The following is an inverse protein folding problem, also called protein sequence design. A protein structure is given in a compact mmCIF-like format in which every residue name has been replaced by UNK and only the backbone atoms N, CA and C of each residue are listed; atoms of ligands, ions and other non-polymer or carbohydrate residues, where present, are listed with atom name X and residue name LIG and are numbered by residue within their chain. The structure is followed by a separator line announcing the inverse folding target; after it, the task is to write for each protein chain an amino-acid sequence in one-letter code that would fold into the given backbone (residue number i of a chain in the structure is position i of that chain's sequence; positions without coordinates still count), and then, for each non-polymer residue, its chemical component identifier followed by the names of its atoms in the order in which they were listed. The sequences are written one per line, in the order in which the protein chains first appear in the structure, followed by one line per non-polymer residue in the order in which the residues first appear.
data_IF_319817442690
#
_entry.id   IF_319817442690
#
_cell.length_a   1.000
_cell.length_b   1.000
_cell.length_c   1.000
_cell.angle_alpha   90.00
_cell.angle_beta   90.00
_cell.angle_gamma   90.00
#
_symmetry.space_group_name_H-M   'P 1'
#
loop_
_entity.id
_entity.type
_entity.pdbx_description
1 polymer ?
#
# COMPACT_ATOMS: atom_id res chain seq x y z
N UNK A 1 24.87 14.64 -5.71
CA UNK A 1 23.22 14.48 -4.87
C UNK A 1 22.53 13.24 -5.28
N UNK A 2 22.33 12.41 -4.31
CA UNK A 2 21.18 11.15 -4.50
C UNK A 2 19.68 11.59 -4.66
N UNK A 3 18.95 11.11 -5.86
CA UNK A 3 18.03 11.66 -6.41
C UNK A 3 16.60 10.23 -6.07
N UNK A 4 15.70 10.09 -5.75
CA UNK A 4 14.98 9.33 -5.23
C UNK A 4 14.15 9.26 -6.91
N UNK A 5 13.74 8.00 -7.15
CA UNK A 5 12.58 7.22 -7.87
C UNK A 5 11.90 6.88 -7.48
N UNK A 6 10.52 7.40 -7.43
CA UNK A 6 9.18 6.55 -7.10
C UNK A 6 8.70 5.81 -7.89
N UNK A 7 8.72 4.62 -7.96
CA UNK A 7 8.32 3.50 -8.46
C UNK A 7 6.77 2.81 -8.76
N UNK A 8 6.01 3.97 -8.36
CA UNK A 8 4.67 4.01 -8.53
C UNK A 8 3.59 5.22 -8.79
N UNK A 9 2.50 4.99 -9.32
CA UNK A 9 2.00 5.72 -9.96
C UNK A 9 0.63 6.49 -9.14
N UNK A 10 1.06 5.73 -7.97
CA UNK A 10 0.00 5.90 -6.98
C UNK A 10 -0.01 7.81 -6.52
N UNK A 11 -1.01 8.39 -6.39
CA UNK A 11 -1.06 9.54 -5.80
C UNK A 11 -1.03 9.77 -4.33
N UNK A 12 -1.22 9.03 -3.61
CA UNK A 12 -1.22 8.89 -2.40
C UNK A 12 0.03 9.02 -2.19
N UNK A 13 1.13 7.95 -2.45
CA UNK A 13 2.15 7.85 -2.21
C UNK A 13 3.20 8.73 -2.05
N UNK A 14 3.18 9.68 -3.21
CA UNK A 14 3.44 10.80 -3.77
C UNK A 14 3.24 11.40 -2.70
N UNK A 15 1.95 12.09 -1.68
CA UNK A 15 1.65 12.43 -0.53
C UNK A 15 1.96 12.37 0.39
N UNK A 16 2.24 10.98 0.55
CA UNK A 16 2.89 10.81 1.73
C UNK A 16 4.03 10.89 1.82
N UNK A 17 5.01 10.59 0.77
CA UNK A 17 6.30 11.09 0.69
C UNK A 17 6.68 12.56 1.09
N UNK A 18 5.67 13.42 0.44
CA UNK A 18 5.49 14.79 0.55
C UNK A 18 5.72 15.20 2.49
N UNK A 19 5.03 14.20 3.25
CA UNK A 19 4.50 14.27 4.45
C UNK A 19 5.94 14.38 5.29
N UNK A 20 6.95 14.07 4.74
CA UNK A 20 8.10 13.61 5.73
C UNK A 20 9.38 14.12 4.66
N UNK A 21 8.98 15.63 4.10
CA UNK A 21 9.54 16.58 3.22
C UNK A 21 10.25 16.23 2.01
N UNK A 22 9.51 14.41 1.27
CA UNK A 22 10.61 13.86 0.30
C UNK A 22 9.58 14.27 -1.34
N UNK A 23 10.26 14.39 -1.62
CA UNK A 23 9.98 15.05 -3.47
C UNK A 23 10.76 13.99 -4.35
N UNK A 24 10.04 13.07 -5.26
CA UNK A 24 10.75 12.45 -6.06
C UNK A 24 11.57 12.94 -7.05
N UNK A 25 12.71 12.75 -7.60
CA UNK A 25 13.06 13.70 -8.83
C UNK A 25 11.87 12.88 -9.92
N UNK A 26 11.75 11.53 -10.29
CA UNK A 26 10.75 11.18 -10.99
C UNK A 26 9.94 10.14 -10.64
N UNK A 27 9.42 9.67 -11.30
CA UNK A 27 8.00 8.97 -11.20
C UNK A 27 7.74 7.60 -12.36
N UNK A 28 8.10 6.63 -11.92
CA UNK A 28 8.04 5.47 -12.71
C UNK A 28 7.00 4.52 -12.48
N UNK A 29 6.26 4.00 -13.59
CA UNK A 29 4.79 3.18 -12.90
C UNK A 29 5.56 1.50 -13.83
N UNK A 30 6.00 1.01 -13.06
CA UNK A 30 6.53 -0.65 -13.36
C UNK A 30 5.13 -0.85 -13.98
N UNK A 31 4.95 -1.84 -15.00
CA UNK A 31 4.41 -3.20 -15.23
C UNK A 31 5.04 -4.17 -14.75
N UNK A 32 4.21 -5.14 -13.69
CA UNK A 32 4.64 -6.38 -13.26
C UNK A 32 3.70 -7.25 -12.99
N UNK A 33 3.83 -8.58 -13.37
CA UNK A 33 2.43 -9.36 -12.80
C UNK A 33 1.95 -9.41 -11.87
N UNK A 34 0.93 -8.89 -10.63
CA UNK A 34 0.81 -8.66 -9.51
C UNK A 34 -0.03 -9.80 -9.38
N UNK A 35 -0.54 -10.99 -9.83
CA UNK A 35 -1.15 -12.27 -9.78
C UNK A 35 -0.39 -13.31 -8.67
N UNK A 36 -1.07 -13.55 -7.45
CA UNK A 36 -0.97 -14.20 -6.25
C UNK A 36 -0.47 -15.38 -6.51
N UNK A 37 1.11 -16.04 -6.24
CA UNK A 37 1.27 -17.59 -6.79
C UNK A 37 0.69 -18.14 -5.75
N UNK A 38 0.35 -20.09 -6.03
CA UNK A 38 -0.18 -20.96 -5.59
C UNK A 38 0.52 -20.78 -3.72
N UNK A 39 -0.80 -20.67 -3.09
CA UNK A 39 -0.57 -20.70 -1.64
C UNK A 39 0.46 -19.61 -1.22
N UNK A 40 0.76 -18.37 -1.40
CA UNK A 40 1.02 -17.60 -1.36
C UNK A 40 0.82 -16.98 -0.02
N UNK A 41 1.17 -16.73 1.04
CA UNK A 41 0.93 -15.89 1.69
C UNK A 41 0.86 -14.29 1.91
N UNK A 42 -0.16 -13.93 2.49
CA UNK A 42 0.05 -12.16 2.46
C UNK A 42 0.92 -11.41 2.54
N UNK A 43 2.18 -11.64 3.54
CA UNK A 43 3.43 -11.32 3.93
C UNK A 43 4.38 -11.43 2.39
N UNK A 44 4.41 -12.68 1.60
CA UNK A 44 5.32 -12.87 1.11
C UNK A 44 4.70 -12.46 -0.22
N UNK A 45 3.48 -12.32 -0.79
CA UNK A 45 2.74 -11.32 -1.68
C UNK A 45 3.19 -9.67 -1.82
N UNK A 46 3.22 -9.60 -1.05
CA UNK A 46 3.20 -7.97 -0.76
C UNK A 46 4.81 -7.84 -0.66
N UNK A 47 5.55 -8.04 -0.16
CA UNK A 47 6.93 -7.83 0.10
C UNK A 47 7.46 -8.68 -1.40
N UNK A 48 6.79 -9.55 -2.46
CA UNK A 48 7.37 -9.76 -3.52
C UNK A 48 7.29 -8.93 -4.88
N UNK A 49 5.81 -8.06 -4.26
CA UNK A 49 5.27 -7.00 -5.23
C UNK A 49 5.80 -6.11 -5.19
N UNK A 50 6.43 -5.45 -4.03
CA UNK A 50 6.96 -4.31 -3.89
C UNK A 50 8.46 -4.13 -4.16
N UNK A 51 8.99 -5.78 -4.03
CA UNK A 51 10.55 -5.59 -4.81
C UNK A 51 10.48 -6.11 -6.33
N UNK A 52 9.41 -7.09 -7.02
CA UNK A 52 9.39 -6.67 -8.36
C UNK A 52 9.75 -5.22 -8.92
N UNK A 53 8.41 -4.29 -8.11
CA UNK A 53 8.07 -3.42 -9.15
C UNK A 53 9.71 -2.68 -8.53
N UNK A 54 9.91 -2.41 -7.82
CA UNK A 54 11.56 -1.62 -7.54
C UNK A 54 12.67 -2.13 -8.42
N UNK A 55 12.83 -3.60 -8.57
CA UNK A 55 13.71 -4.16 -9.79
C UNK A 55 13.32 -3.86 -11.22
N UNK A 56 11.75 -3.76 -11.67
CA UNK A 56 11.31 -3.06 -12.62
C UNK A 56 11.99 -1.80 -13.52
N UNK A 57 12.17 -1.11 -12.43
CA UNK A 57 12.43 0.39 -13.15
C UNK A 57 14.09 0.26 -13.19
N UNK A 58 14.46 1.23 -13.98
CA UNK A 58 15.96 1.38 -14.37
C UNK A 58 16.46 2.03 -13.71
N UNK A 59 17.83 2.31 -13.14
CA UNK A 59 18.31 2.85 -12.66
C UNK A 59 19.12 3.58 -12.97
N UNK A 60 19.36 4.88 -13.15
CA UNK A 60 20.64 5.87 -13.34
C UNK A 60 21.30 6.15 -12.14
N UNK A 61 22.33 6.79 -12.66
CA UNK A 61 23.72 7.06 -11.93
C UNK A 61 23.22 7.95 -10.83
N UNK A 62 23.53 7.38 -9.32
CA UNK A 62 23.38 8.28 -8.21
C UNK A 62 21.42 8.24 -7.72
N UNK A 63 20.65 7.36 -8.74
CA UNK A 63 19.33 7.35 -8.22
C UNK A 63 18.97 5.94 -7.26
N UNK A 64 18.17 6.45 -6.14
CA UNK A 64 17.20 5.19 -5.49
C UNK A 64 16.05 4.95 -5.75
N UNK A 65 16.12 4.08 -5.88
CA UNK A 65 14.43 3.60 -6.30
C UNK A 65 13.47 3.09 -5.33
N UNK A 66 12.32 3.86 -4.99
CA UNK A 66 11.49 3.24 -3.56
C UNK A 66 10.40 2.83 -4.67
N UNK A 67 9.72 1.82 -3.98
CA UNK A 67 8.70 0.79 -4.30
C UNK A 67 7.71 0.35 -3.04
N UNK A 68 6.84 0.38 -2.95
CA UNK A 68 6.00 -0.29 -2.58
C UNK A 68 4.37 -0.82 -3.06
N UNK A 69 3.91 -2.03 -2.05
CA UNK A 69 3.02 -2.43 -2.36
C UNK A 69 1.92 -2.41 -0.85
N UNK A 70 0.62 -2.79 -0.98
CA UNK A 70 -0.25 -2.82 0.06
C UNK A 70 -1.43 -3.87 -0.59
N UNK A 71 -1.74 -4.52 0.50
CA UNK A 71 -2.77 -5.37 0.36
C UNK A 71 -3.37 -5.85 1.71
N UNK A 72 -4.70 -6.48 1.46
CA UNK A 72 -5.34 -6.62 2.42
C UNK A 72 -5.65 -7.82 2.45
N UNK A 73 -6.06 -8.26 4.14
CA UNK A 73 -5.99 -9.84 4.28
C UNK A 73 -7.23 -10.31 5.23
N UNK A 74 -8.02 -11.38 4.97
CA UNK A 74 -8.60 -11.83 5.99
C UNK A 74 -8.23 -12.72 6.06
N UNK A 75 -7.39 -13.56 7.05
CA UNK A 75 -7.05 -14.99 7.32
C UNK A 75 -5.56 -15.12 6.72
N UNK A 76 -5.73 -15.98 5.30
CA UNK A 76 -4.74 -16.25 4.38
C UNK A 76 -5.21 -15.57 2.96
N UNK A 77 -6.93 -14.97 3.48
CA UNK A 77 -7.00 -14.68 2.30
C UNK A 77 -6.99 -13.29 1.87
N UNK A 78 -5.78 -12.96 0.09
CA UNK A 78 -5.87 -11.63 -0.36
C UNK A 78 -7.26 -11.30 -0.85
N UNK A 79 -7.46 -9.82 -0.35
CA UNK A 79 -8.33 -9.05 -1.16
C UNK A 79 -7.94 -7.74 -1.81
N UNK A 80 -7.90 -8.09 -3.18
CA UNK A 80 -7.14 -7.42 -4.33
C UNK A 80 -8.06 -5.85 -4.44
N UNK A 81 -7.74 -5.49 -5.54
CA UNK A 81 -8.71 -4.61 -5.95
C UNK A 81 -10.18 -5.17 -6.29
N UNK A 82 -11.62 -4.53 -6.02
CA UNK A 82 -12.71 -5.25 -6.87
C UNK A 82 -12.73 -4.57 -8.07
N UNK A 83 -13.04 -5.86 -8.55
CA UNK A 83 -13.72 -5.61 -10.07
C UNK A 83 -14.88 -5.08 -10.85
N UNK A 84 -15.47 -5.25 -9.54
CA UNK A 84 -17.05 -4.07 -9.93
C UNK A 84 -17.68 -3.76 -8.37
N UNK A 85 -18.89 -3.23 -8.82
CA UNK A 85 -19.55 -2.82 -7.32
C UNK A 85 -19.74 -4.16 -6.67
N UNK A 86 -20.50 -5.40 -7.40
CA UNK A 86 -21.16 -6.41 -6.67
C UNK A 86 -19.69 -7.07 -6.13
N UNK A 87 -18.08 -6.81 -6.68
CA UNK A 87 -17.52 -7.73 -5.84
C UNK A 87 -16.66 -6.71 -4.58
N UNK A 88 -16.91 -5.23 -5.00
CA UNK A 88 -16.73 -4.64 -3.44
C UNK A 88 -17.88 -4.45 -2.75
N UNK A 89 -19.43 -4.62 -3.03
CA UNK A 89 -20.22 -5.02 -1.79
C UNK A 89 -19.85 -6.21 -1.06
N UNK A 90 -19.11 -7.43 -1.72
CA UNK A 90 -19.17 -8.39 -1.09
C UNK A 90 -17.87 -8.45 -0.03
N UNK A 91 -16.64 -7.46 -0.30
CA UNK A 91 -15.57 -7.25 0.32
C UNK A 91 -16.46 -6.50 1.34
N UNK A 92 -16.93 -5.60 1.47
CA UNK A 92 -17.31 -4.82 2.80
C UNK A 92 -17.98 -5.68 4.00
N UNK A 93 -19.07 -6.60 2.94
CA UNK A 93 -19.61 -7.52 3.57
C UNK A 93 -18.49 -8.25 4.52
N UNK A 94 -17.66 -8.96 3.90
CA UNK A 94 -16.88 -9.79 4.57
C UNK A 94 -15.72 -9.13 5.66
N UNK A 95 -15.41 -7.57 5.63
CA UNK A 95 -15.00 -6.89 6.23
C UNK A 95 -15.78 -6.71 7.90
N UNK A 96 -16.92 -6.39 7.31
CA UNK A 96 -18.03 -5.77 8.38
C UNK A 96 -17.80 -6.17 9.68
N UNK A 97 -17.68 -5.85 10.63
CA UNK A 97 -17.63 -6.06 11.95
C UNK A 97 -16.47 -7.25 12.38
N UNK A 98 -15.30 -7.23 11.54
CA UNK A 98 -14.39 -8.16 11.34
C UNK A 98 -12.71 -7.59 11.34
N UNK A 99 -12.17 -8.18 12.27
CA UNK A 99 -10.76 -8.07 12.03
C UNK A 99 -10.10 -8.20 10.99
N UNK A 100 -9.45 -7.43 10.20
CA UNK A 100 -8.27 -7.83 8.90
C UNK A 100 -7.00 -7.09 8.91
N UNK A 101 -6.03 -7.70 8.19
CA UNK A 101 -4.67 -7.03 8.15
C UNK A 101 -4.69 -6.09 6.96
N UNK A 102 -3.91 -5.14 6.75
CA UNK A 102 -3.31 -4.32 6.05
C UNK A 102 -1.82 -4.29 6.02
N UNK A 103 -1.43 -5.37 5.14
CA UNK A 103 0.05 -5.51 4.72
C UNK A 103 0.50 -4.49 3.84
N UNK A 104 1.75 -3.60 4.15
CA UNK A 104 2.14 -2.79 3.34
C UNK A 104 3.76 -2.82 3.42
N UNK A 105 4.21 -3.40 2.58
CA UNK A 105 5.49 -3.63 1.86
C UNK A 105 6.00 -2.13 1.43
N UNK A 106 7.31 -2.02 1.78
CA UNK A 106 8.32 -0.74 1.03
C UNK A 106 9.60 -1.33 0.75
N UNK A 107 9.97 -0.95 -0.29
CA UNK A 107 11.19 -1.89 -1.43
C UNK A 107 12.30 -0.66 -1.62
N UNK A 108 13.37 -0.19 -0.87
CA UNK A 108 14.08 0.57 -1.66
C UNK A 108 15.41 -0.37 -1.97
N UNK A 109 15.91 0.69 -3.37
CA UNK A 109 17.06 -0.41 -4.37
C UNK A 109 18.24 0.99 -4.34
N UNK A 110 19.29 1.42 -3.76
CA UNK A 110 20.23 2.14 -3.36
C UNK A 110 20.99 2.30 -4.85
N UNK A 111 21.96 3.80 -4.62
CA UNK A 111 22.37 3.58 -5.55
C UNK A 111 23.58 2.89 -6.37
N UNK A 112 24.21 1.72 -4.70
CA UNK A 112 25.13 1.26 -5.20
C UNK A 112 24.28 -0.08 -5.45
N UNK A 113 23.10 -0.75 -5.55
CA UNK A 113 21.98 -1.74 -5.95
C UNK A 113 21.88 -2.67 -5.38
N UNK A 114 22.11 -2.01 -3.31
CA UNK A 114 21.55 -2.52 -2.59
C UNK A 114 20.07 -2.35 -2.05
N UNK A 115 19.32 -3.95 -2.40
CA UNK A 115 17.90 -3.88 -1.93
C UNK A 115 17.74 -4.03 -0.52
N UNK A 116 16.67 -3.28 -0.06
CA UNK A 116 16.10 -3.20 1.30
C UNK A 116 14.83 -3.57 1.35
N UNK A 117 14.01 -4.23 2.40
CA UNK A 117 12.29 -4.19 2.59
C UNK A 117 12.16 -4.25 3.53
N UNK A 118 11.25 -3.45 3.81
CA UNK A 118 10.70 -3.30 5.08
C UNK A 118 9.00 -3.90 4.92
N UNK A 119 8.52 -4.54 5.75
CA UNK A 119 6.84 -4.31 6.21
C UNK A 119 6.21 -3.83 6.92
N UNK A 120 5.15 -3.33 7.04
CA UNK A 120 4.27 -3.26 8.28
C UNK A 120 2.86 -3.65 8.03
N UNK A 121 2.59 -4.39 9.24
CA UNK A 121 1.37 -4.97 9.55
C UNK A 121 0.62 -4.63 10.51
N UNK A 122 -0.73 -3.61 9.93
CA UNK A 122 -1.60 -3.20 10.32
C UNK A 122 -2.81 -3.92 10.49
N UNK A 123 -3.56 -4.05 11.57
CA UNK A 123 -4.46 -4.41 12.10
C UNK A 123 -5.74 -3.06 12.23
N UNK A 124 -6.90 -3.59 11.03
CA UNK A 124 -8.01 -2.76 10.99
C UNK A 124 -8.88 -3.63 11.37
N UNK A 125 -10.01 -2.87 12.20
CA UNK A 125 -11.28 -3.48 12.91
C UNK A 125 -12.58 -2.66 12.36
N UNK A 126 -13.20 -2.81 11.85
CA UNK A 126 -14.59 -2.05 11.07
C UNK A 126 -15.94 -2.65 11.89
N UNK A 127 -16.58 -1.50 12.29
CA UNK A 127 -17.92 -1.60 12.92
C UNK A 127 -18.58 -2.72 11.88
N UNK A 128 -19.97 -3.07 12.98
CA UNK A 128 -20.39 -3.97 12.08
C UNK A 128 -21.96 -2.88 10.70
N UNK A 129 -21.34 -3.65 9.90
CA UNK A 129 -22.18 -2.15 8.42
C UNK A 129 -23.41 -2.52 7.96
N UNK A 130 -24.14 -1.81 7.92
CA UNK A 130 -25.84 -1.96 8.06
C UNK A 130 -25.67 -1.48 6.33
N UNK A 131 -26.79 -2.72 5.68
CA UNK A 131 -26.82 -2.10 4.37
C UNK A 131 -26.73 -1.01 3.54
N UNK A 132 -27.24 0.31 4.44
CA UNK A 132 -27.30 1.64 4.38
C UNK A 132 -25.86 2.04 4.19
N UNK A 133 -25.13 1.47 5.05
CA UNK A 133 -23.34 1.72 5.40
C UNK A 133 -22.57 1.03 4.01
N UNK A 134 -23.20 0.12 3.26
CA UNK A 134 -22.67 -0.92 2.23
C UNK A 134 -23.32 0.21 1.53
N UNK A 135 -24.84 0.39 1.10
CA UNK A 135 -25.24 0.93 -0.05
C UNK A 135 -24.27 2.27 -0.67
N UNK A 136 -24.07 2.95 0.55
CA UNK A 136 -23.72 4.63 0.94
C UNK A 136 -22.43 4.88 -0.02
N UNK A 137 -21.35 3.73 0.70
CA UNK A 137 -20.24 3.72 0.30
C UNK A 137 -19.87 2.88 -1.43
N UNK A 138 -20.57 2.08 -1.32
CA UNK A 138 -20.46 1.46 -2.88
C UNK A 138 -21.18 2.32 -3.74
N UNK A 139 -22.16 3.20 -3.59
CA UNK A 139 -22.40 3.89 -4.42
C UNK A 139 -21.73 5.61 -4.68
N UNK A 140 -20.27 6.18 -3.81
CA UNK A 140 -19.54 7.01 -3.95
C UNK A 140 -18.51 6.54 -4.09
N UNK A 141 -18.39 5.51 -4.47
CA UNK A 141 -17.40 4.88 -5.49
C UNK A 141 -15.78 4.64 -5.14
N UNK A 142 -15.66 5.49 -3.67
CA UNK A 142 -14.52 5.23 -2.95
C UNK A 142 -13.34 4.23 -3.00
N UNK A 143 -13.84 3.09 -2.78
CA UNK A 143 -13.75 2.00 -2.70
C UNK A 143 -13.44 1.08 -3.47
N UNK A 144 -13.70 1.90 -5.45
CA UNK A 144 -13.56 1.10 -6.16
C UNK A 144 -11.86 1.28 -6.50
N UNK A 145 -10.99 0.77 -7.34
CA UNK A 145 -9.26 0.34 -7.64
C UNK A 145 -8.23 0.42 -6.57
N UNK A 146 -8.99 0.07 -4.77
CA UNK A 146 -8.41 -0.01 -3.45
C UNK A 146 -8.07 -1.54 -3.21
N UNK A 147 -6.84 -1.73 -2.38
CA UNK A 147 -7.68 -3.14 -2.46
C UNK A 147 -8.07 -3.52 -0.84
N UNK A 148 -8.86 -4.33 -0.94
CA UNK A 148 -9.73 -4.67 0.46
C UNK A 148 -10.92 -3.83 0.01
N UNK A 149 -11.20 -2.59 -0.91
CA UNK A 149 -12.26 -2.27 -1.16
C UNK A 149 -12.36 -1.05 -0.47
N UNK A 150 -11.53 -0.19 0.08
CA UNK A 150 -11.67 0.88 1.01
C UNK A 150 -10.48 1.79 1.14
N UNK A 151 -10.47 3.45 1.23
CA UNK A 151 -9.78 4.32 1.53
C UNK A 151 -10.23 4.44 3.16
N UNK A 152 -8.88 4.11 3.58
CA UNK A 152 -9.02 4.69 5.15
C UNK A 152 -9.20 5.92 5.33
N UNK A 153 -8.51 6.83 4.45
CA UNK A 153 -8.30 8.50 4.38
C UNK A 153 -9.72 9.00 4.03
N UNK A 154 -10.88 8.42 3.63
CA UNK A 154 -11.73 8.95 2.81
C UNK A 154 -13.12 8.49 4.00
N UNK A 155 -14.26 8.56 3.46
CA UNK A 155 -15.72 7.85 3.98
C UNK A 155 -15.48 6.53 4.92
N UNK A 156 -14.55 5.66 4.53
CA UNK A 156 -14.56 4.43 5.15
C UNK A 156 -13.70 4.63 6.14
N UNK A 157 -13.08 6.02 6.60
CA UNK A 157 -12.55 6.09 8.27
C UNK A 157 -13.77 5.56 9.29
N UNK A 158 -15.04 6.53 9.14
CA UNK A 158 -16.12 6.01 9.75
C UNK A 158 -16.49 4.86 10.17
N UNK A 159 -16.10 3.46 9.29
CA UNK A 159 -16.22 2.13 9.60
C UNK A 159 -15.46 1.66 10.79
N UNK A 160 -13.68 2.46 10.85
CA UNK A 160 -13.06 2.14 11.68
C UNK A 160 -12.89 2.23 12.86
N UNK A 161 -13.65 1.32 13.24
CA UNK A 161 -13.90 0.87 15.01
C UNK A 161 -12.32 0.80 15.66
N UNK A 162 -11.53 0.51 15.32
CA UNK A 162 -10.02 0.64 16.01
C UNK A 162 -8.84 -0.11 15.24
N UNK A 163 -7.77 0.45 15.02
CA UNK A 163 -6.29 0.31 14.38
C UNK A 163 -4.99 0.45 15.55
N UNK A 164 -4.50 -0.78 15.11
CA UNK A 164 -3.03 -1.00 15.76
C UNK A 164 -2.19 -1.09 14.54
N UNK A 165 -1.11 -0.49 14.64
CA UNK A 165 0.01 -0.23 13.32
C UNK A 165 0.23 0.81 12.95
N UNK A 166 0.45 1.40 11.12
CA UNK A 166 0.71 2.35 10.96
C UNK A 166 -0.35 2.70 10.29
N UNK A 167 -0.88 3.86 10.09
CA UNK A 167 -2.42 4.05 9.27
C UNK A 167 -1.92 4.91 7.74
N UNK A 168 -0.60 5.18 8.11
CA UNK A 168 0.13 5.72 6.65
C UNK A 168 0.41 4.97 5.63
N UNK A 169 0.91 3.21 6.28
CA UNK A 169 0.69 1.76 5.44
C UNK A 169 -0.43 1.71 4.90
N UNK A 170 -1.65 1.94 5.78
CA UNK A 170 -3.45 1.27 5.53
C UNK A 170 -3.44 2.38 3.98
N UNK A 171 -2.89 3.96 4.00
CA UNK A 171 -3.33 4.63 3.09
C UNK A 171 -2.55 4.35 1.74
N UNK A 172 -0.82 3.83 2.12
CA UNK A 172 -0.33 3.10 1.04
C UNK A 172 1.15 3.20 1.24
N UNK A 173 1.50 3.66 1.87
CA UNK A 173 3.10 3.88 2.41
C UNK A 173 3.48 3.96 3.53
N UNK A 174 4.01 3.25 4.49
CA UNK A 174 4.18 2.93 6.09
C UNK A 174 5.48 3.66 6.17
N UNK A 175 5.30 5.19 6.76
CA UNK A 175 5.97 6.73 6.58
C UNK A 175 7.56 5.98 7.95
N UNK A 176 7.18 5.15 8.54
CA UNK A 176 8.19 5.10 9.27
C UNK A 176 9.02 3.83 9.01
N UNK A 177 8.47 3.05 8.30
CA UNK A 177 9.75 2.21 7.35
C UNK A 177 10.15 2.41 6.17
N UNK A 178 9.34 3.57 5.36
CA UNK A 178 9.99 4.26 4.59
C UNK A 178 11.00 5.57 4.55
N UNK A 179 10.53 6.25 5.99
CA UNK A 179 12.04 7.25 6.22
C UNK A 179 13.26 6.49 6.68
N UNK A 180 13.12 5.14 7.38
CA UNK A 180 14.04 4.26 7.77
C UNK A 180 15.14 3.62 6.13
N UNK A 181 14.13 3.37 5.35
CA UNK A 181 15.16 2.64 4.04
C UNK A 181 15.49 4.18 3.65
N UNK A 182 15.06 5.17 3.71
CA UNK A 182 15.33 6.52 2.45
C UNK A 182 16.81 7.02 3.45
N UNK A 183 16.58 7.11 4.49
CA UNK A 183 17.91 7.37 5.34
C UNK A 183 19.47 6.44 5.24
N UNK A 184 18.90 5.18 5.24
CA UNK A 184 19.84 3.79 4.68
C UNK A 184 20.52 3.97 3.27
N UNK A 185 19.47 4.74 2.57
CA UNK A 185 19.63 4.57 1.09
C UNK A 185 20.45 5.68 0.70
N UNK A 186 20.76 7.23 1.80
CA UNK A 186 21.38 8.38 1.55
C UNK A 186 20.20 9.29 0.80
N UNK A 187 18.89 9.10 1.27
CA UNK A 187 18.23 10.35 0.62
C UNK A 187 18.24 11.15 1.99
N UNK A 188 18.27 12.48 1.88
CA UNK A 188 17.93 12.90 2.98
C UNK A 188 16.51 13.49 2.99
N UNK A 189 16.40 13.57 4.19
CA UNK A 189 14.99 14.03 4.51
C UNK A 189 14.75 15.71 4.69
N UNK A 190 13.56 16.26 4.33
CA UNK A 190 13.51 17.74 4.86
C UNK A 190 12.88 17.75 6.25
#
# INVERSE_FOLDING_TARGET
MTNLVLASSSPRRRELLARIGVVPSRIASPDIDETPLKAEGPASYVVRIAEGKAQAVERGAGEVVLAGDTTIAVGRRILGKPEDEADLRRMLILLSGRRHHCLSAVCAIDAAGTKRTKVSDTIVIFKPLSAADIDDYVACGEGMGKAGGYAIQGRAEGFVRWLSGSHSGVVGLPLYETRALLLASGIALG
#
